data_IF_498481611778
#
_entry.id   IF_498481611778
#
_cell.length_a   1.000
_cell.length_b   1.000
_cell.length_c   1.000
_cell.angle_alpha   90.00
_cell.angle_beta   90.00
_cell.angle_gamma   90.00
#
_symmetry.space_group_name_H-M   'P 1'
#
loop_
_entity.id
_entity.type
_entity.pdbx_description
1 polymer ?
#
# COMPACT_ATOMS: atom_id res chain seq x y z
N UNK A 1 8.08 -6.90 13.19
CA UNK A 1 6.58 -6.48 13.07
C UNK A 1 5.59 -7.50 12.37
N UNK A 2 4.39 -7.92 12.78
CA UNK A 2 3.54 -8.66 12.66
C UNK A 2 2.83 -8.41 11.23
N UNK A 3 2.83 -7.09 11.11
CA UNK A 3 1.80 -6.40 10.07
C UNK A 3 2.49 -6.43 8.81
N UNK A 4 3.95 -6.25 8.58
CA UNK A 4 4.74 -6.61 7.06
C UNK A 4 4.56 -7.65 6.13
N UNK A 5 3.86 -8.73 6.73
CA UNK A 5 2.81 -9.30 5.91
C UNK A 5 1.82 -9.12 5.10
N UNK A 6 0.79 -7.98 5.71
CA UNK A 6 0.04 -7.65 4.58
C UNK A 6 0.09 -6.31 3.60
N UNK A 7 1.57 -6.13 3.62
CA UNK A 7 2.16 -5.31 2.47
C UNK A 7 2.44 -6.17 1.57
N UNK A 8 3.06 -7.60 1.27
CA UNK A 8 3.34 -8.34 0.41
C UNK A 8 2.43 -8.18 -0.46
N UNK A 9 2.37 -7.72 -1.93
CA UNK A 9 2.12 -7.55 -3.55
C UNK A 9 2.34 -8.45 -4.65
N UNK A 10 2.90 -8.62 -3.63
CA UNK A 10 3.47 -10.01 -5.06
C UNK A 10 1.89 -11.10 -5.76
N UNK A 11 1.22 -11.26 -4.79
CA UNK A 11 -0.08 -11.88 -5.18
C UNK A 11 -1.24 -11.49 -6.02
N UNK A 12 -0.84 -10.23 -6.11
CA UNK A 12 -2.02 -9.06 -6.49
C UNK A 12 -1.37 -9.37 -8.05
N UNK A 13 -2.86 -8.74 -9.04
CA UNK A 13 -2.61 -8.80 -10.27
C UNK A 13 -1.42 -7.51 -10.82
N UNK A 14 -0.71 -7.60 -11.90
CA UNK A 14 0.46 -6.64 -11.93
C UNK A 14 -0.37 -5.18 -12.10
N UNK A 15 -1.43 -4.90 -12.48
CA UNK A 15 -1.68 -3.17 -12.42
C UNK A 15 -2.08 -3.12 -11.05
N UNK A 16 -2.19 -3.62 -10.18
CA UNK A 16 -2.45 -3.28 -8.93
C UNK A 16 -1.26 -3.92 -8.13
N UNK A 17 -0.03 -4.32 -8.48
CA UNK A 17 1.19 -4.16 -7.64
C UNK A 17 2.06 -2.78 -7.77
N UNK A 18 1.66 -2.66 -8.73
CA UNK A 18 2.57 -0.53 -9.13
C UNK A 18 1.77 0.02 -7.83
N UNK A 19 0.76 0.29 -7.21
CA UNK A 19 -0.17 0.92 -6.61
C UNK A 19 0.14 0.44 -5.10
N UNK A 20 0.66 -1.25 -4.87
CA UNK A 20 0.65 -1.31 -3.83
C UNK A 20 2.18 -1.26 -3.10
N UNK A 21 3.19 -1.77 -4.43
CA UNK A 21 4.86 -1.59 -4.11
C UNK A 21 5.17 -0.47 -3.20
N UNK A 22 4.97 0.74 -3.40
CA UNK A 22 5.70 1.74 -2.39
C UNK A 22 4.92 2.24 -1.29
N UNK A 23 3.86 1.40 -0.80
CA UNK A 23 3.21 1.12 0.54
C UNK A 23 4.20 0.14 1.45
N UNK A 24 4.48 -1.23 0.58
CA UNK A 24 5.44 -2.49 1.11
C UNK A 24 6.62 -1.95 1.46
N UNK A 25 7.71 -1.04 0.29
CA UNK A 25 8.94 -0.50 0.86
C UNK A 25 8.87 0.45 1.76
N UNK A 26 8.36 1.39 1.35
CA UNK A 26 7.58 2.65 2.97
C UNK A 26 7.29 1.65 4.04
N UNK A 27 6.71 0.86 4.93
CA UNK A 27 6.58 -0.09 5.76
C UNK A 27 7.75 -0.69 6.20
N UNK A 28 8.72 -1.54 5.20
CA UNK A 28 10.11 -2.07 5.29
C UNK A 28 10.72 -0.78 5.79
N UNK A 29 11.33 0.30 5.09
CA UNK A 29 11.84 1.49 5.88
C UNK A 29 11.36 2.06 6.87
N UNK A 30 10.14 2.15 7.37
CA UNK A 30 9.54 2.47 8.78
C UNK A 30 10.21 1.78 9.71
N UNK A 31 9.79 -0.09 9.85
CA UNK A 31 10.70 -0.60 10.12
C UNK A 31 11.88 -0.48 10.52
N UNK A 32 12.36 -0.77 9.86
CA UNK A 32 14.22 -0.96 9.99
C UNK A 32 15.03 0.26 10.45
N UNK A 33 13.99 1.78 10.11
CA UNK A 33 14.48 3.10 10.55
C UNK A 33 14.54 3.35 11.70
N UNK A 34 12.88 3.40 12.38
CA UNK A 34 12.30 3.87 13.40
C UNK A 34 12.74 2.85 14.82
N UNK A 35 12.70 3.57 16.06
CA UNK A 35 12.71 2.64 16.92
C UNK A 35 11.59 1.73 17.23
N UNK A 36 10.91 0.80 17.62
CA UNK A 36 10.05 0.09 18.03
C UNK A 36 9.91 0.38 19.16
N UNK A 37 8.58 1.57 19.14
CA UNK A 37 7.56 1.84 20.11
C UNK A 37 6.34 1.75 19.44
N UNK A 38 4.56 2.41 20.16
CA UNK A 38 3.56 2.50 19.93
C UNK A 38 3.57 3.70 18.81
N UNK A 39 4.44 4.70 18.46
CA UNK A 39 3.90 5.61 17.54
C UNK A 39 4.50 4.60 15.92
N UNK A 40 5.75 3.75 16.26
CA UNK A 40 6.06 3.07 14.66
C UNK A 40 5.22 1.98 14.43
N UNK A 41 4.61 1.56 15.56
CA UNK A 41 3.42 0.37 15.18
C UNK A 41 2.39 1.23 14.56
N UNK A 42 1.88 2.37 14.96
CA UNK A 42 0.77 2.94 14.63
C UNK A 42 1.15 3.76 13.00
N UNK A 43 1.92 4.48 12.60
CA UNK A 43 2.27 4.45 11.70
C UNK A 43 2.36 3.48 10.69
N UNK A 44 2.90 2.00 10.83
CA UNK A 44 2.75 1.28 10.12
C UNK A 44 1.18 0.95 9.38
N UNK A 45 0.20 0.76 10.82
CA UNK A 45 -1.38 0.47 10.62
C UNK A 45 -1.82 1.46 9.80
N UNK A 46 -1.34 2.89 10.02
CA UNK A 46 -2.42 4.09 9.20
C UNK A 46 -1.82 3.62 7.78
N UNK A 47 -0.30 3.37 7.54
CA UNK A 47 -0.03 3.02 5.79
C UNK A 47 -0.60 1.39 5.81
N UNK A 48 -0.93 1.03 6.12
CA UNK A 48 -1.65 -0.38 5.77
C UNK A 48 -2.90 -0.14 5.45
N UNK A 49 -3.97 0.84 6.14
CA UNK A 49 -5.32 1.02 5.60
C UNK A 49 -4.82 2.38 4.18
N UNK A 50 -3.96 3.24 4.08
CA UNK A 50 -3.97 3.70 2.90
C UNK A 50 -3.34 3.01 1.96
N UNK A 51 -2.83 1.87 1.87
CA UNK A 51 -2.59 0.98 0.86
C UNK A 51 -4.23 0.31 0.64
N UNK A 52 -5.03 0.09 1.37
CA UNK A 52 -5.94 -0.80 1.47
C UNK A 52 -7.30 0.15 0.54
N UNK A 53 -6.96 1.30 0.57
CA UNK A 53 -7.60 2.80 0.30
C UNK A 53 -7.01 2.77 -1.23
N UNK A 54 -5.58 2.93 -1.64
CA UNK A 54 -5.34 2.92 -2.85
C UNK A 54 -5.46 1.81 -3.85
N UNK A 55 -5.32 0.63 -3.63
CA UNK A 55 -5.87 -0.50 -4.25
C UNK A 55 -7.24 0.03 -4.68
N UNK A 56 -8.36 -0.49 -3.70
CA UNK A 56 -9.63 0.15 -4.31
C UNK A 56 -10.06 1.19 -4.81
N UNK A 57 -9.15 2.23 -4.97
CA UNK A 57 -9.21 3.19 -6.06
C UNK A 57 -8.90 3.33 -7.06
N UNK A 58 -7.91 2.30 -6.96
CA UNK A 58 -7.32 1.89 -8.74
C UNK A 58 -8.01 1.09 -8.95
N UNK A 59 -8.77 -0.06 -8.50
CA UNK A 59 -9.93 -1.42 -8.96
C UNK A 59 -11.25 -0.85 -8.81
N UNK A 60 -11.84 -0.31 -8.16
CA UNK A 60 -13.32 0.58 -8.68
C UNK A 60 -13.47 1.58 -9.24
N UNK A 61 -12.48 2.26 -9.41
CA UNK A 61 -12.76 3.74 -10.17
C UNK A 61 -12.25 4.21 -11.67
N UNK A 62 -12.74 4.54 -12.59
CA UNK A 62 -12.50 4.60 -13.55
C UNK A 62 -10.89 5.64 -13.70
N UNK A 63 -10.65 5.85 -14.61
CA UNK A 63 -9.03 6.57 -14.73
C UNK A 63 -9.87 7.43 -15.54
N UNK A 64 -9.35 8.72 -15.54
CA UNK A 64 -9.30 9.78 -16.71
C UNK A 64 -8.78 9.54 -18.09
N UNK A 65 -8.01 8.75 -17.93
CA UNK A 65 -7.26 8.01 -19.10
C UNK A 65 -7.98 7.21 -20.15
N UNK A 66 -9.65 6.55 -19.06
CA UNK A 66 -10.49 5.92 -20.05
C UNK A 66 -11.63 6.62 -20.48
N UNK A 67 -11.46 7.93 -20.62
CA UNK A 67 -12.60 8.93 -20.69
C UNK A 67 -12.32 8.98 -21.99
N UNK A 68 -11.67 8.83 -23.02
CA UNK A 68 -11.36 9.08 -24.41
C UNK A 68 -11.01 8.54 -25.53
N UNK A 69 -12.69 7.72 -25.15
CA UNK A 69 -13.14 7.03 -26.93
C UNK A 69 -14.43 6.93 -26.30
N UNK A 70 -15.05 7.12 -26.88
CA UNK A 70 -16.80 7.55 -27.19
C UNK A 70 -16.99 8.55 -28.33
#
# INVERSE_FOLDING_TARGET
>A
MYLLQFFKYDHLPEKLQAVSKPFCELAHYLVETLPQNPETTTAVRKLLEAKDCAVRANLFWPKDTDKKES
#
